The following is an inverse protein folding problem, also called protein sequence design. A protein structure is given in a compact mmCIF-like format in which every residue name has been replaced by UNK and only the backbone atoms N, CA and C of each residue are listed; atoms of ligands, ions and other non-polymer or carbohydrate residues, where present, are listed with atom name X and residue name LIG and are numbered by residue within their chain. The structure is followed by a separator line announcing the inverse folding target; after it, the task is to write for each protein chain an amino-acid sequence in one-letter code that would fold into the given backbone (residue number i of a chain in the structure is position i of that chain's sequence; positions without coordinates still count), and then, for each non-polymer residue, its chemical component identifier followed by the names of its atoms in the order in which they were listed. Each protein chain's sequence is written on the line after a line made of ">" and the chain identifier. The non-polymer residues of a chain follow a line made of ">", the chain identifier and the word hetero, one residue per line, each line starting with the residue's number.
data_IF_309677420698
#
_entry.id   IF_309677420698
#
_cell.length_a   1.000
_cell.length_b   1.000
_cell.length_c   1.000
_cell.angle_alpha   90.00
_cell.angle_beta   90.00
_cell.angle_gamma   90.00
#
_symmetry.space_group_name_H-M   'P 1'
#
loop_
_entity.id
_entity.type
_entity.pdbx_description
1 polymer ?
#
# COMPACT_ATOMS: atom_id res chain seq x y z
N UNK A 1 10.25 10.88 -1.81
CA UNK A 1 10.87 12.31 -2.22
C UNK A 1 11.69 12.89 -1.83
N UNK A 2 11.70 13.23 -0.49
CA UNK A 2 13.13 13.85 0.24
C UNK A 2 13.84 13.12 1.49
N UNK A 3 14.14 11.46 1.42
CA UNK A 3 14.80 10.85 2.04
C UNK A 3 16.35 10.84 1.61
N UNK A 4 16.30 10.62 0.01
CA UNK A 4 17.74 11.11 -0.14
C UNK A 4 18.58 12.27 -0.09
N UNK A 5 19.82 12.76 -0.05
CA UNK A 5 20.28 13.91 0.22
C UNK A 5 19.98 14.77 -0.88
N UNK A 6 19.62 16.13 -0.59
CA UNK A 6 19.80 17.01 -2.03
C UNK A 6 18.54 16.62 -2.94
N UNK A 7 17.36 16.06 -2.45
CA UNK A 7 16.23 15.85 -2.89
C UNK A 7 15.01 16.82 -3.26
N UNK A 8 14.96 17.16 -3.98
CA UNK A 8 13.95 18.44 -4.32
C UNK A 8 12.86 17.70 -4.38
N UNK A 9 11.38 18.49 -4.97
CA UNK A 9 10.08 18.30 -5.35
C UNK A 9 9.59 19.61 -5.70
N UNK A 10 8.87 19.12 -7.16
CA UNK A 10 8.21 20.19 -7.85
C UNK A 10 6.72 19.87 -7.89
N UNK A 11 5.90 20.96 -7.20
CA UNK A 11 4.40 20.95 -7.40
C UNK A 11 3.95 22.37 -7.74
N UNK A 12 2.74 22.63 -8.72
CA UNK A 12 1.99 24.09 -8.58
C UNK A 12 3.06 24.97 -8.66
N UNK A 13 4.03 24.80 -9.55
CA UNK A 13 5.29 25.60 -10.35
C UNK A 13 6.07 26.09 -9.67
N UNK A 14 6.71 25.69 -8.10
CA UNK A 14 6.82 25.78 -7.21
C UNK A 14 7.92 24.66 -6.81
N UNK A 15 9.21 24.63 -6.43
CA UNK A 15 10.44 23.88 -6.09
C UNK A 15 10.53 23.90 -4.37
N UNK A 16 10.19 22.68 -4.39
CA UNK A 16 10.52 23.04 -2.64
C UNK A 16 11.70 21.77 -2.38
N UNK A 17 12.42 22.33 -1.57
CA UNK A 17 13.60 21.52 -0.85
C UNK A 17 13.56 20.76 0.49
N UNK A 18 12.65 20.84 1.23
CA UNK A 18 11.65 20.60 2.42
C UNK A 18 10.22 19.71 2.55
N UNK A 19 10.13 19.11 3.52
CA UNK A 19 8.69 18.17 3.47
C UNK A 19 8.01 19.39 4.11
N UNK A 20 8.51 20.06 5.11
CA UNK A 20 7.84 21.22 5.57
C UNK A 20 7.15 22.46 4.84
N UNK A 21 7.70 22.95 3.65
CA UNK A 21 7.47 23.68 2.87
C UNK A 21 6.85 23.13 2.31
N UNK A 22 6.40 22.13 1.53
CA UNK A 22 5.25 20.97 0.94
C UNK A 22 3.98 21.32 1.94
N UNK A 23 4.24 20.83 3.67
CA UNK A 23 3.22 20.71 3.96
C UNK A 23 2.26 21.51 4.08
N UNK A 24 3.44 22.95 4.57
CA UNK A 24 2.52 24.42 4.83
C UNK A 24 2.33 25.30 4.10
N UNK A 25 2.48 25.04 2.77
CA UNK A 25 2.11 25.22 1.42
C UNK A 25 0.73 24.47 1.02
N UNK A 26 0.43 23.31 1.24
CA UNK A 26 -1.20 22.45 1.03
C UNK A 26 -1.81 22.90 1.71
N UNK A 27 -1.58 23.10 3.42
CA UNK A 27 -2.55 23.49 4.94
C UNK A 27 -2.78 25.16 4.09
N UNK A 28 -2.07 25.89 3.75
CA UNK A 28 -2.27 27.20 3.46
C UNK A 28 -2.86 27.46 2.05
N UNK A 29 -3.37 26.19 1.32
CA UNK A 29 -4.36 26.18 0.31
C UNK A 29 -3.37 26.96 -0.96
N UNK A 30 -2.09 27.05 -1.08
CA UNK A 30 -1.16 27.93 -1.85
C UNK A 30 -1.02 26.92 -3.04
N UNK A 31 -1.19 25.47 -2.67
CA UNK A 31 -0.78 24.44 -3.50
C UNK A 31 -2.49 23.65 -3.57
N UNK A 32 -2.82 23.33 -4.86
CA UNK A 32 -4.08 22.17 -4.69
C UNK A 32 -3.91 20.95 -4.83
N UNK A 33 -5.16 20.14 -3.95
CA UNK A 33 -4.63 18.74 -4.05
C UNK A 33 -3.94 17.94 -5.88
N UNK A 34 -4.64 18.72 -6.41
CA UNK A 34 -4.56 18.25 -8.15
C UNK A 34 -3.18 18.60 -8.47
N UNK A 35 -2.37 19.60 -8.08
CA UNK A 35 -1.38 19.82 -8.39
C UNK A 35 -0.18 19.32 -7.51
N UNK A 36 -0.90 19.11 -6.36
CA UNK A 36 -0.18 18.17 -5.82
C UNK A 36 0.62 16.89 -5.97
N UNK A 37 -0.82 15.67 -6.15
CA UNK A 37 -0.40 14.41 -6.85
C UNK A 37 0.05 14.89 -8.12
N UNK A 38 -0.38 15.52 -9.17
CA UNK A 38 0.28 15.66 -10.33
C UNK A 38 1.94 15.93 -10.11
N UNK A 39 2.59 16.61 -9.29
CA UNK A 39 3.95 16.79 -8.89
C UNK A 39 4.28 14.91 -8.33
N UNK A 40 3.41 14.84 -7.44
CA UNK A 40 3.88 13.49 -6.91
C UNK A 40 4.16 12.45 -7.69
N UNK A 41 3.20 12.34 -8.66
CA UNK A 41 3.24 10.84 -9.68
C UNK A 41 4.09 11.31 -10.45
N UNK A 42 4.52 12.61 -10.84
CA UNK A 42 5.61 12.96 -11.48
C UNK A 42 7.27 12.65 -11.10
N UNK A 43 7.43 12.83 -9.99
CA UNK A 43 8.67 12.48 -9.21
C UNK A 43 8.73 10.55 -9.04
N UNK A 44 7.47 10.53 -8.70
CA UNK A 44 7.51 8.62 -8.68
C UNK A 44 7.56 7.91 -10.13
N UNK A 45 7.18 8.66 -11.22
CA UNK A 45 7.33 8.18 -12.81
C UNK A 45 8.77 8.10 -12.73
N UNK A 46 9.66 9.61 -12.45
CA UNK A 46 10.71 9.61 -12.66
C UNK A 46 11.90 8.80 -11.75
N UNK A 47 11.53 8.34 -10.73
CA UNK A 47 12.16 7.29 -9.76
C UNK A 47 12.38 5.99 -10.32
N UNK A 48 10.83 5.76 -10.99
CA UNK A 48 10.40 4.47 -11.16
C UNK A 48 11.35 4.05 -12.78
N UNK A 49 11.63 5.31 -13.26
CA UNK A 49 11.44 5.25 -14.76
C UNK A 49 12.89 4.20 -15.04
N UNK A 50 14.14 4.40 -14.37
CA UNK A 50 15.05 2.88 -14.46
C UNK A 50 14.81 1.91 -14.49
N UNK A 51 14.23 1.83 -13.28
CA UNK A 51 13.43 0.57 -13.26
C UNK A 51 12.72 -0.28 -14.14
N UNK A 52 11.79 0.77 -14.89
CA UNK A 52 10.76 0.26 -16.13
C UNK A 52 11.79 0.04 -17.23
N UNK A 53 12.97 0.52 -17.24
CA UNK A 53 13.62 0.31 -18.28
C UNK A 53 14.16 -0.80 -18.40
N UNK A 54 14.96 -0.98 -16.77
CA UNK A 54 15.73 -2.26 -16.93
C UNK A 54 14.77 -3.48 -17.44
N UNK A 55 13.47 -3.57 -16.86
CA UNK A 55 12.48 -4.43 -17.08
C UNK A 55 12.39 -4.45 -18.20
N UNK A 56 12.44 -3.38 -19.38
CA UNK A 56 11.64 -3.55 -20.77
C UNK A 56 13.34 -4.17 -21.55
N UNK A 57 14.35 -3.54 -21.04
CA UNK A 57 15.29 -3.70 -21.95
C UNK A 57 15.81 -4.97 -21.79
N UNK A 58 15.93 -5.29 -20.87
CA UNK A 58 17.16 -6.81 -20.33
C UNK A 58 16.06 -8.22 -20.19
N UNK A 59 16.00 -8.83 -21.47
CA UNK A 59 15.48 -10.15 -21.73
C UNK A 59 15.46 -10.74 -20.30
N UNK A 60 16.51 -11.48 -19.83
CA UNK A 60 16.33 -11.95 -18.93
C UNK A 60 15.27 -11.50 -17.09
N UNK A 61 15.34 -10.10 -16.99
CA UNK A 61 14.75 -9.25 -16.39
C UNK A 61 12.96 -9.41 -16.39
N UNK A 62 12.86 -9.24 -17.97
CA UNK A 62 11.34 -9.21 -18.59
C UNK A 62 10.56 -10.60 -18.50
N UNK A 63 11.91 -11.64 -18.71
CA UNK A 63 11.76 -13.29 -18.13
C UNK A 63 10.98 -13.78 -16.50
N UNK A 64 11.50 -12.85 -15.69
CA UNK A 64 11.39 -12.78 -14.41
C UNK A 64 10.28 -12.22 -14.12
N UNK A 65 9.96 -10.93 -14.89
CA UNK A 65 8.96 -10.10 -14.38
C UNK A 65 7.58 -11.02 -14.91
N UNK A 66 7.54 -11.47 -15.65
CA UNK A 66 6.72 -12.71 -16.73
C UNK A 66 6.39 -13.54 -15.44
N UNK A 67 7.22 -14.12 -14.67
CA UNK A 67 6.90 -15.46 -14.09
C UNK A 67 6.45 -14.99 -13.20
N UNK A 68 6.99 -13.81 -12.20
CA UNK A 68 6.30 -13.64 -10.99
C UNK A 68 4.74 -12.75 -10.78
N UNK A 69 4.54 -12.07 -12.42
CA UNK A 69 2.82 -11.58 -13.04
C UNK A 69 1.94 -12.99 -12.49
N UNK A 70 2.65 -14.13 -13.54
CA UNK A 70 2.43 -15.34 -13.14
C UNK A 70 1.42 -16.04 -12.01
N UNK A 71 2.77 -16.22 -11.17
CA UNK A 71 2.34 -16.46 -9.96
C UNK A 71 1.26 -15.53 -8.81
N UNK A 72 1.48 -14.55 -9.27
CA UNK A 72 0.10 -13.34 -8.78
C UNK A 72 -0.65 -13.72 -9.05
N UNK A 73 -0.97 -14.57 -10.74
CA UNK A 73 -2.98 -15.07 -10.57
C UNK A 73 -2.77 -16.14 -10.43
N UNK A 74 -1.83 -17.42 -9.91
CA UNK A 74 -2.39 -18.02 -9.16
C UNK A 74 -3.24 -17.75 -7.76
N UNK A 75 -4.49 -18.51 -7.22
CA UNK A 75 -4.71 -17.88 -6.38
C UNK A 75 -3.85 -18.68 -5.16
N UNK A 76 -3.33 -17.63 -4.13
CA UNK A 76 -2.65 -18.47 -3.04
C UNK A 76 -3.69 -19.38 -2.30
N UNK A 77 -2.74 -20.14 -2.00
CA UNK A 77 -3.71 -21.67 -1.16
C UNK A 77 -4.71 -20.68 -0.10
N UNK A 78 -6.34 -21.00 -0.58
CA UNK A 78 -7.08 -20.14 0.23
C UNK A 78 -7.18 -21.10 1.67
N UNK A 79 -6.84 -20.66 2.76
CA UNK A 79 -6.94 -21.63 4.03
C UNK A 79 -8.21 -21.64 4.36
N UNK A 80 -9.14 -22.27 3.18
CA UNK A 80 -10.95 -22.53 3.10
C UNK A 80 -11.14 -23.39 4.50
N UNK A 81 -10.18 -23.60 5.29
CA UNK A 81 -10.49 -24.38 6.63
C UNK A 81 -11.32 -23.26 8.06
N UNK A 82 -12.43 -23.45 7.78
CA UNK A 82 -12.89 -23.15 8.92
C UNK A 82 -12.75 -23.62 10.36
N UNK A 83 -11.75 -22.27 10.87
CA UNK A 83 -11.66 -23.03 12.60
C UNK A 83 -12.89 -23.00 13.08
N UNK A 84 -13.39 -24.29 13.25
CA UNK A 84 -14.67 -24.20 14.16
C UNK A 84 -14.01 -24.12 15.67
N UNK A 85 -14.17 -22.67 16.33
CA UNK A 85 -13.84 -23.17 17.54
C UNK A 85 -14.50 -23.94 18.20
N UNK A 86 -13.45 -25.19 18.96
CA UNK A 86 -14.79 -26.06 19.62
C UNK A 86 -13.99 -25.89 20.90
N UNK A 87 -15.01 -25.08 21.32
CA UNK A 87 -14.92 -24.79 23.25
C UNK A 87 -14.84 -25.68 24.04
N UNK A 88 -15.20 -26.57 23.63
CA UNK A 88 -15.66 -27.98 24.30
C UNK A 88 -14.37 -28.79 24.66
N UNK A 89 -13.72 -28.77 23.60
CA UNK A 89 -12.95 -29.52 23.62
C UNK A 89 -11.35 -29.04 24.00
N UNK A 90 -11.49 -27.69 24.08
CA UNK A 90 -10.37 -26.03 24.96
C UNK A 90 -10.74 -26.39 26.26
N UNK A 91 -11.83 -27.34 26.56
CA UNK A 91 -12.00 -26.98 28.18
C UNK A 91 -12.62 -25.86 28.55
N UNK A 92 -13.44 -24.95 27.62
CA UNK A 92 -13.28 -22.95 27.60
C UNK A 92 -15.21 -23.79 28.26
N UNK A 93 -16.23 -24.06 27.96
CA UNK A 93 -17.34 -24.86 27.94
C UNK A 93 -17.82 -26.05 27.84
N UNK A 94 -18.45 -26.34 29.08
CA UNK A 94 -19.03 -27.42 29.26
C UNK A 94 -19.89 -28.44 27.74
N UNK A 95 -20.28 -29.53 27.82
CA UNK A 95 -20.77 -30.08 26.12
C UNK A 95 -22.67 -29.27 26.68
N UNK A 96 -22.79 -29.19 25.84
CA UNK A 96 -24.30 -28.80 25.44
C UNK A 96 -24.39 -27.23 26.00
N UNK A 97 -23.32 -26.52 26.05
CA UNK A 97 -23.39 -25.09 26.24
C UNK A 97 -23.56 -24.48 24.81
N UNK A 98 -24.95 -23.30 25.38
CA UNK A 98 -25.44 -22.38 24.01
C UNK A 98 -25.20 -21.21 24.39
N UNK A 99 -24.92 -20.24 23.11
CA UNK A 99 -24.09 -19.05 23.52
C UNK A 99 -25.66 -18.02 23.03
N UNK A 100 -26.09 -17.36 24.38
CA UNK A 100 -27.83 -16.67 23.47
C UNK A 100 -26.62 -14.78 23.51
N UNK A 101 -26.91 -14.37 22.98
CA UNK A 101 -26.67 -12.82 22.70
C UNK A 101 -27.60 -11.88 22.76
N UNK A 102 -27.76 -11.59 23.94
CA UNK A 102 -28.58 -10.16 24.30
C UNK A 102 -28.25 -8.50 23.98
N UNK A 103 -29.30 -8.44 23.79
CA UNK A 103 -28.48 -6.92 23.34
C UNK A 103 -28.79 -6.47 24.61
N UNK A 104 -27.68 -5.12 24.41
CA UNK A 104 -26.79 -4.63 25.64
C UNK A 104 -28.15 -3.74 25.94
N UNK A 105 -28.30 -3.94 27.13
CA UNK A 105 -29.23 -2.67 28.15
C UNK A 105 -28.75 -1.23 27.99
N UNK A 106 -29.90 -0.25 27.08
CA UNK A 106 -29.78 1.04 26.84
C UNK A 106 -29.70 1.74 28.42
#
# INVERSE_FOLDING_TARGET
>A
IFSPPGATFTAGGQTYTEFQAVRDAFVSETMSEEELKAGLIQALNELLEPVRQHFTNNARAKELLRLVQEYKKEPGPTKTTVRRLNLVQLGKAPAGAHLVMAPLPV
#
